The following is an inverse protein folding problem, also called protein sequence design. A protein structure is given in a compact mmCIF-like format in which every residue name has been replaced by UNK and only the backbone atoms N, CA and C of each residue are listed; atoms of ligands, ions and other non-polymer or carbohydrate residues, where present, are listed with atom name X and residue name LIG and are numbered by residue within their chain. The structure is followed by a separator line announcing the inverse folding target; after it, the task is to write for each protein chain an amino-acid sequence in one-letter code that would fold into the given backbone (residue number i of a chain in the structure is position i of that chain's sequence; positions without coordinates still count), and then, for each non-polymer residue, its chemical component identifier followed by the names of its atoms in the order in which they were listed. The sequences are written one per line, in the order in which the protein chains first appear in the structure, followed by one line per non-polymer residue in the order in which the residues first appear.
data_IF_201071722779
#
_entry.id   IF_201071722779
#
_cell.length_a   1.000
_cell.length_b   1.000
_cell.length_c   1.000
_cell.angle_alpha   90.00
_cell.angle_beta   90.00
_cell.angle_gamma   90.00
#
_symmetry.space_group_name_H-M   'P 1'
#
loop_
_entity.id
_entity.type
_entity.pdbx_description
1 polymer ?
#
# COMPACT_ATOMS: atom_id res chain seq x y z
N UNK A 1 -62.62 54.51 46.69
CA UNK A 1 -61.43 53.80 46.82
C UNK A 1 -61.40 52.43 46.42
N UNK A 2 -61.14 51.97 45.39
CA UNK A 2 -59.59 51.06 45.74
C UNK A 2 -59.47 51.31 43.77
N UNK A 3 -58.21 52.11 43.47
CA UNK A 3 -57.15 51.57 42.47
C UNK A 3 -56.63 50.62 42.74
N UNK A 4 -56.73 49.34 41.91
CA UNK A 4 -55.22 48.46 41.52
C UNK A 4 -55.76 47.49 40.46
N UNK A 5 -55.66 47.64 39.03
CA UNK A 5 -55.24 46.75 37.87
C UNK A 5 -54.37 47.26 36.71
N UNK A 6 -54.02 48.23 36.77
CA UNK A 6 -52.47 48.71 36.20
C UNK A 6 -51.11 48.10 36.02
N UNK A 7 -50.94 47.84 37.15
CA UNK A 7 -49.71 47.26 37.15
C UNK A 7 -49.65 46.28 37.32
N UNK A 8 -50.52 45.01 37.23
CA UNK A 8 -50.22 43.77 36.37
C UNK A 8 -49.96 43.61 35.23
N UNK A 9 -51.00 43.66 33.91
CA UNK A 9 -51.20 44.20 33.02
C UNK A 9 -49.66 44.72 32.65
N UNK A 10 -48.94 45.62 32.63
CA UNK A 10 -47.61 45.53 32.48
C UNK A 10 -46.46 44.77 32.84
N UNK A 11 -46.95 44.28 33.99
CA UNK A 11 -46.25 42.78 34.66
C UNK A 11 -46.07 41.96 33.41
N UNK A 12 -47.32 41.32 32.83
CA UNK A 12 -47.51 40.39 32.37
C UNK A 12 -46.97 40.58 30.95
N UNK A 13 -47.39 42.38 30.32
CA UNK A 13 -46.52 42.55 29.11
C UNK A 13 -44.68 42.31 29.16
N UNK A 14 -44.32 42.51 29.98
CA UNK A 14 -42.94 42.73 29.82
C UNK A 14 -42.20 40.96 30.36
N UNK A 15 -42.91 40.29 31.11
CA UNK A 15 -42.91 39.10 31.21
C UNK A 15 -42.84 37.95 29.71
N UNK A 16 -43.86 38.60 28.97
CA UNK A 16 -44.38 37.83 28.07
C UNK A 16 -43.34 38.15 26.70
N UNK A 17 -42.79 39.87 26.78
CA UNK A 17 -41.86 40.19 25.86
C UNK A 17 -40.41 39.30 26.19
N UNK A 18 -40.18 39.42 27.77
CA UNK A 18 -38.94 38.46 27.72
C UNK A 18 -39.13 37.02 27.46
N UNK A 19 -40.29 36.22 27.70
CA UNK A 19 -40.54 34.46 27.28
C UNK A 19 -40.29 34.62 25.96
N UNK A 20 -40.67 35.73 25.29
CA UNK A 20 -40.56 35.43 23.59
C UNK A 20 -39.49 35.91 23.04
N UNK A 21 -38.57 36.69 24.00
CA UNK A 21 -36.95 36.84 23.54
C UNK A 21 -36.24 35.90 23.56
N UNK A 22 -36.20 34.65 24.90
CA UNK A 22 -35.70 33.61 25.21
C UNK A 22 -35.82 32.38 23.72
N UNK A 23 -36.76 32.71 23.77
CA UNK A 23 -37.53 31.70 22.73
C UNK A 23 -37.18 32.07 21.08
N UNK A 24 -36.81 32.95 20.94
CA UNK A 24 -35.91 33.69 19.43
C UNK A 24 -34.61 32.71 19.01
N UNK A 25 -33.82 32.51 20.57
CA UNK A 25 -32.61 32.06 20.48
C UNK A 25 -32.45 30.98 19.77
N UNK A 26 -32.70 30.33 19.07
CA UNK A 26 -32.43 29.20 17.77
C UNK A 26 -30.95 29.09 17.40
N UNK A 27 -29.95 28.60 18.20
CA UNK A 27 -28.55 28.32 18.31
C UNK A 27 -28.99 27.60 16.49
N UNK A 28 -28.22 29.10 15.47
CA UNK A 28 -28.18 28.04 14.39
C UNK A 28 -26.33 27.89 13.78
N UNK A 29 -26.79 26.36 13.83
CA UNK A 29 -25.38 25.71 13.29
C UNK A 29 -25.13 26.28 11.57
N UNK A 30 -23.91 26.99 11.65
CA UNK A 30 -23.62 27.71 10.04
C UNK A 30 -23.38 26.45 9.71
N UNK A 31 -24.26 26.44 8.49
CA UNK A 31 -24.04 25.11 7.45
C UNK A 31 -23.43 25.05 6.45
N UNK A 32 -22.77 26.18 6.21
CA UNK A 32 -22.02 26.83 5.27
C UNK A 32 -20.81 27.52 6.21
N UNK A 33 -19.59 26.99 6.02
CA UNK A 33 -17.96 27.98 6.11
C UNK A 33 -17.47 27.83 4.75
N UNK A 34 -16.09 28.56 4.77
CA UNK A 34 -15.64 27.63 3.78
C UNK A 34 -14.80 26.58 3.94
N UNK A 35 -14.83 25.82 2.67
CA UNK A 35 -13.77 24.60 3.48
C UNK A 35 -12.46 24.79 3.05
N UNK A 36 -12.00 24.87 4.24
CA UNK A 36 -10.54 25.42 4.66
C UNK A 36 -10.30 23.61 3.68
N UNK A 37 -9.25 23.67 3.27
CA UNK A 37 -8.30 22.25 2.67
C UNK A 37 -7.89 22.21 4.43
N UNK A 38 -7.92 21.56 4.85
CA UNK A 38 -7.04 21.17 6.13
C UNK A 38 -5.53 20.61 4.95
N UNK A 39 -4.70 21.54 5.17
CA UNK A 39 -3.30 20.92 5.18
C UNK A 39 -3.10 19.78 6.19
N UNK A 40 -3.29 18.77 5.77
CA UNK A 40 -2.81 17.80 6.54
C UNK A 40 -1.34 18.37 7.57
N UNK A 41 -1.40 19.19 8.34
CA UNK A 41 -0.62 19.67 9.02
C UNK A 41 0.75 18.34 9.31
N UNK A 42 1.44 18.41 8.44
CA UNK A 42 2.58 17.33 8.68
C UNK A 42 2.37 17.14 9.94
N UNK A 43 2.63 16.10 10.22
CA UNK A 43 1.77 15.00 11.43
C UNK A 43 2.78 14.60 11.54
N UNK A 44 3.60 15.73 12.85
CA UNK A 44 4.75 16.02 13.07
C UNK A 44 4.89 14.57 14.09
N UNK A 45 5.83 13.66 13.54
CA UNK A 45 5.71 12.22 14.75
C UNK A 45 4.82 11.80 15.86
N UNK A 46 3.97 11.45 14.71
CA UNK A 46 2.80 10.50 15.38
C UNK A 46 3.69 9.15 15.45
N UNK A 47 4.50 8.79 16.73
CA UNK A 47 5.18 7.91 16.86
C UNK A 47 3.75 6.86 16.83
N UNK A 48 3.76 5.54 16.10
CA UNK A 48 2.57 4.91 15.98
C UNK A 48 1.63 4.49 17.13
N UNK A 49 1.08 4.41 17.58
CA UNK A 49 0.41 4.30 19.56
C UNK A 49 0.53 2.98 19.90
N UNK A 50 1.76 2.83 20.74
CA UNK A 50 2.68 1.81 21.73
C UNK A 50 1.19 0.84 22.47
N UNK A 51 1.12 -0.07 21.50
CA UNK A 51 0.15 -1.29 22.15
C UNK A 51 1.16 -2.00 23.89
N UNK A 52 0.05 -1.41 24.67
CA UNK A 52 1.00 -2.24 25.96
C UNK A 52 0.09 -3.55 26.11
N UNK A 53 0.39 -4.79 25.91
CA UNK A 53 -0.44 -5.76 25.78
C UNK A 53 0.22 -6.14 27.58
N UNK A 54 -1.10 -7.06 27.79
CA UNK A 54 -0.96 -7.27 29.15
C UNK A 54 -0.15 -9.27 29.15
N UNK A 55 0.83 -9.22 30.27
CA UNK A 55 1.31 -10.23 30.56
C UNK A 55 0.58 -11.63 30.86
N UNK A 56 0.78 -12.73 30.81
CA UNK A 56 -0.14 -13.84 30.96
C UNK A 56 -0.75 -14.08 32.63
N UNK A 57 -1.49 -14.23 32.53
CA UNK A 57 -2.77 -13.99 34.02
C UNK A 57 -2.56 -15.88 34.64
N UNK A 58 -1.91 -15.38 36.06
CA UNK A 58 -1.75 -16.72 36.84
C UNK A 58 -3.47 -17.39 36.80
N UNK A 59 -3.44 -18.69 36.96
CA UNK A 59 -4.49 -19.68 36.48
C UNK A 59 -5.68 -19.09 35.63
N UNK A 60 -4.75 -18.26 34.13
CA UNK A 60 -5.63 -18.43 32.65
C UNK A 60 -5.84 -20.23 32.13
N UNK A 61 -7.00 -20.01 31.43
CA UNK A 61 -7.43 -21.29 30.51
C UNK A 61 -6.46 -21.24 29.52
N UNK A 62 -6.29 -22.75 28.78
CA UNK A 62 -5.67 -22.68 27.70
C UNK A 62 -6.04 -21.57 26.65
N UNK A 63 -7.49 -21.79 26.15
CA UNK A 63 -7.79 -20.68 25.21
C UNK A 63 -7.70 -19.24 25.36
N UNK A 64 -7.41 -18.47 26.70
CA UNK A 64 -7.34 -17.58 27.19
C UNK A 64 -6.08 -16.99 26.84
N UNK A 65 -5.07 -18.22 27.01
CA UNK A 65 -3.01 -17.74 26.73
C UNK A 65 -3.44 -17.94 25.49
N UNK A 66 -4.09 -18.18 24.51
CA UNK A 66 -3.75 -18.23 23.01
C UNK A 66 -4.40 -16.77 22.55
N UNK A 67 -5.71 -16.97 23.07
CA UNK A 67 -6.29 -15.66 22.90
C UNK A 67 -4.90 -14.83 22.67
N UNK A 68 -4.68 -14.21 24.44
CA UNK A 68 -3.92 -13.40 24.20
C UNK A 68 -2.59 -13.41 23.90
N UNK A 69 -2.03 -14.23 23.66
CA UNK A 69 -0.76 -14.44 22.94
C UNK A 69 -1.10 -13.58 21.73
N UNK A 70 -1.77 -13.71 20.94
CA UNK A 70 -2.04 -13.37 19.47
C UNK A 70 -2.26 -12.15 20.08
N UNK A 71 -3.75 -11.48 20.99
CA UNK A 71 -3.53 -9.93 21.33
C UNK A 71 -2.09 -9.40 21.53
N UNK A 72 -1.18 -9.88 22.01
CA UNK A 72 0.40 -9.71 22.24
C UNK A 72 0.95 -9.60 21.23
N UNK A 73 0.41 -9.69 19.96
CA UNK A 73 1.45 -9.70 18.74
C UNK A 73 0.96 -8.17 18.53
N UNK A 74 0.27 -7.20 18.85
CA UNK A 74 0.64 -5.59 18.87
C UNK A 74 1.82 -5.04 18.90
N UNK A 75 2.41 -5.69 20.61
CA UNK A 75 3.14 -5.27 21.22
C UNK A 75 4.53 -5.72 20.30
N UNK A 76 4.98 -5.02 19.48
CA UNK A 76 6.18 -5.95 18.59
C UNK A 76 7.28 -4.51 19.41
N UNK A 77 7.58 -4.18 20.38
CA UNK A 77 8.44 -3.86 20.93
C UNK A 77 9.36 -4.93 21.75
N UNK A 78 10.53 -4.80 21.70
CA UNK A 78 11.77 -5.73 22.23
C UNK A 78 11.72 -6.99 22.28
N UNK A 79 11.57 -7.60 20.45
CA UNK A 79 11.16 -8.35 19.67
C UNK A 79 10.23 -8.98 20.86
N UNK A 80 8.63 -8.96 20.56
CA UNK A 80 7.55 -9.00 21.06
C UNK A 80 7.49 -9.62 22.35
N UNK A 81 8.30 -8.96 23.48
CA UNK A 81 9.15 -9.87 24.83
C UNK A 81 7.51 -10.05 25.74
N UNK A 82 6.25 -9.48 25.34
CA UNK A 82 5.11 -9.51 26.33
C UNK A 82 4.31 -11.20 25.70
N UNK A 83 4.42 -11.46 24.17
CA UNK A 83 4.08 -12.42 23.53
C UNK A 83 5.06 -13.83 23.73
N UNK A 84 6.41 -13.40 23.83
CA UNK A 84 6.99 -14.17 24.35
C UNK A 84 6.90 -14.73 25.63
N UNK A 85 5.98 -14.36 26.63
CA UNK A 85 6.03 -14.68 28.01
C UNK A 85 5.03 -15.38 27.96
N UNK A 86 3.99 -16.05 27.25
CA UNK A 86 2.89 -16.84 27.05
C UNK A 86 3.52 -17.91 26.38
N UNK A 87 4.90 -18.33 25.87
CA UNK A 87 5.19 -19.27 25.16
C UNK A 87 6.39 -20.37 26.65
N UNK A 88 7.01 -21.18 25.78
CA UNK A 88 7.98 -22.44 27.06
C UNK A 88 8.67 -21.63 26.51
N UNK A 89 10.21 -21.72 27.76
CA UNK A 89 11.01 -21.09 27.28
C UNK A 89 11.83 -21.74 26.05
N UNK A 90 12.04 -22.88 25.69
CA UNK A 90 12.16 -23.64 24.47
C UNK A 90 11.33 -22.83 23.20
N UNK A 91 10.40 -22.43 23.55
CA UNK A 91 9.43 -22.26 22.18
C UNK A 91 9.92 -20.72 21.91
N UNK A 92 9.92 -20.05 23.06
CA UNK A 92 10.36 -18.27 23.38
C UNK A 92 11.87 -18.14 22.50
N UNK A 93 13.19 -19.40 22.34
CA UNK A 93 13.80 -19.15 22.06
C UNK A 93 13.79 -19.00 19.84
N UNK A 94 12.79 -20.20 20.09
CA UNK A 94 13.26 -20.68 18.46
C UNK A 94 11.76 -20.11 17.68
N UNK A 95 10.90 -19.31 18.30
CA UNK A 95 9.65 -18.80 17.59
C UNK A 95 10.25 -17.36 16.97
N UNK A 96 10.16 -17.12 15.66
CA UNK A 96 10.54 -15.92 14.58
C UNK A 96 9.38 -15.34 14.28
N UNK A 97 8.82 -14.01 14.84
CA UNK A 97 8.27 -13.29 14.49
C UNK A 97 7.53 -12.73 13.13
N UNK A 98 8.79 -12.19 12.92
CA UNK A 98 9.03 -11.55 11.62
C UNK A 98 8.86 -12.50 10.06
N UNK A 99 8.54 -13.86 10.54
CA UNK A 99 8.06 -14.58 8.95
C UNK A 99 7.24 -14.14 8.31
N UNK A 100 6.12 -13.75 8.87
CA UNK A 100 4.56 -13.44 8.41
C UNK A 100 3.74 -13.05 9.40
N UNK A 101 3.03 -11.98 9.24
CA UNK A 101 1.44 -11.43 9.94
C UNK A 101 0.78 -12.04 8.91
N UNK A 102 -0.26 -12.42 9.91
CA UNK A 102 -1.97 -12.28 9.84
C UNK A 102 -2.71 -11.76 9.97
N UNK A 103 -3.34 -10.59 9.25
CA UNK A 103 -4.19 -9.95 8.93
C UNK A 103 -5.18 -10.49 9.17
N UNK A 104 -6.35 -10.21 10.56
CA UNK A 104 -7.67 -11.25 10.30
C UNK A 104 -8.93 -10.15 10.83
N UNK A 105 -9.85 -10.50 10.42
CA UNK A 105 -11.20 -10.00 10.34
C UNK A 105 -12.03 -10.51 11.94
N UNK A 106 -12.33 -11.56 12.24
CA UNK A 106 -12.49 -12.23 13.10
C UNK A 106 -11.45 -13.74 13.29
N UNK A 107 -11.24 -13.61 14.63
CA UNK A 107 -10.51 -15.12 15.16
C UNK A 107 -11.27 -15.96 16.23
N UNK A 108 -11.15 -17.11 16.64
CA UNK A 108 -11.54 -18.13 17.13
C UNK A 108 -11.08 -19.50 18.22
N UNK A 109 -10.76 -19.40 19.54
CA UNK A 109 -10.18 -21.04 19.55
C UNK A 109 -11.18 -21.97 19.50
N UNK A 110 -10.63 -23.19 19.06
CA UNK A 110 -11.10 -24.36 18.73
C UNK A 110 -10.39 -25.30 18.91
N UNK A 111 -10.75 -26.34 20.25
CA UNK A 111 -10.13 -27.29 20.47
C UNK A 111 -10.01 -28.44 19.69
N UNK A 112 -9.12 -29.30 19.70
CA UNK A 112 -9.21 -30.44 18.43
C UNK A 112 -9.13 -31.52 19.64
N UNK A 113 -9.36 -32.59 18.54
CA UNK A 113 -9.74 -34.33 19.37
C UNK A 113 -8.30 -34.64 20.60
N UNK A 114 -7.10 -34.00 20.30
CA UNK A 114 -5.96 -33.89 20.82
C UNK A 114 -5.82 -33.28 21.88
N UNK A 115 -5.73 -33.85 23.10
CA UNK A 115 -5.66 -32.92 24.18
C UNK A 115 -4.39 -32.18 23.96
N UNK A 116 -4.93 -31.12 24.75
CA UNK A 116 -3.78 -29.77 24.93
C UNK A 116 -3.65 -29.46 23.39
N UNK A 117 -4.08 -29.54 22.37
CA UNK A 117 -3.80 -29.26 21.08
C UNK A 117 -5.26 -28.26 20.85
N UNK A 118 -4.90 -27.00 20.11
CA UNK A 118 -6.43 -26.00 19.31
C UNK A 118 -5.78 -26.01 18.30
N UNK A 119 -6.90 -25.31 17.84
CA UNK A 119 -6.16 -24.28 16.49
C UNK A 119 -6.97 -23.20 16.68
N UNK A 120 -6.45 -21.88 16.52
CA UNK A 120 -6.26 -20.46 16.38
C UNK A 120 -6.88 -20.28 15.12
N UNK A 121 -8.67 -20.52 14.87
CA UNK A 121 -9.45 -20.26 13.64
C UNK A 121 -9.16 -18.75 13.06
N UNK A 122 -8.41 -18.18 12.35
CA UNK A 122 -8.64 -17.05 11.51
C UNK A 122 -9.02 -16.92 10.46
N UNK A 123 -10.31 -15.51 10.21
CA UNK A 123 -10.81 -15.40 8.81
C UNK A 123 -9.35 -13.86 8.63
N UNK A 124 -9.58 -14.50 7.58
CA UNK A 124 -7.93 -13.71 6.97
C UNK A 124 -8.37 -12.56 6.20
N UNK A 125 -7.53 -11.31 6.17
CA UNK A 125 -7.92 -10.21 5.50
C UNK A 125 -6.87 -10.69 4.42
N UNK A 126 -5.86 -10.30 5.15
CA UNK A 126 -4.06 -10.02 4.73
C UNK A 126 -3.40 -11.16 5.06
N UNK A 127 -2.39 -11.53 4.29
CA UNK A 127 -1.18 -11.95 5.07
C UNK A 127 0.08 -11.30 4.58
N UNK A 128 0.54 -10.41 5.36
CA UNK A 128 2.12 -10.09 4.83
C UNK A 128 3.43 -10.78 5.41
N UNK A 129 3.91 -11.23 4.00
CA UNK A 129 5.48 -11.86 4.04
C UNK A 129 6.04 -11.04 4.95
N UNK A 130 7.51 -12.12 5.00
CA UNK A 130 8.94 -11.17 5.39
C UNK A 130 9.52 -9.79 4.73
N UNK A 131 9.16 -9.87 3.94
CA UNK A 131 9.26 -8.54 2.56
C UNK A 131 8.34 -7.78 2.74
N UNK A 132 7.30 -7.88 3.09
CA UNK A 132 6.39 -7.21 3.65
C UNK A 132 5.44 -6.75 2.39
N UNK A 133 5.64 -8.24 1.27
CA UNK A 133 4.46 -7.75 0.67
C UNK A 133 3.20 -8.41 0.93
N UNK A 134 2.12 -7.68 0.67
CA UNK A 134 0.69 -8.08 0.98
C UNK A 134 0.21 -8.96 0.28
N UNK A 135 -0.75 -10.34 0.58
CA UNK A 135 -1.76 -10.61 -0.33
C UNK A 135 -2.97 -10.41 0.12
N UNK A 136 -3.86 -10.77 -0.31
CA UNK A 136 -5.20 -10.41 -0.13
C UNK A 136 -6.04 -11.77 -0.07
N UNK A 137 -7.07 -11.84 0.95
CA UNK A 137 -7.86 -13.28 1.18
C UNK A 137 -9.18 -12.43 0.89
N UNK A 138 -10.28 -13.55 0.17
CA UNK A 138 -11.48 -13.55 0.14
C UNK A 138 -12.02 -13.55 1.45
N UNK A 139 -13.24 -12.63 1.47
CA UNK A 139 -13.83 -12.93 2.88
C UNK A 139 -14.45 -14.42 2.81
N UNK A 140 -14.20 -14.81 4.58
CA UNK A 140 -14.40 -16.02 4.84
C UNK A 140 -13.08 -16.95 4.48
N UNK A 141 -11.78 -16.71 4.14
CA UNK A 141 -10.72 -17.63 4.40
C UNK A 141 -10.14 -17.83 5.61
N UNK A 142 -10.44 -19.00 5.68
CA UNK A 142 -10.25 -19.64 7.26
C UNK A 142 -8.76 -20.03 7.12
N UNK A 143 -7.64 -19.68 7.64
CA UNK A 143 -6.31 -20.47 8.04
C UNK A 143 -6.27 -20.49 10.05
N UNK A 144 -6.70 -22.24 9.48
CA UNK A 144 -6.14 -22.72 10.95
C UNK A 144 -4.90 -22.87 11.51
N UNK A 145 -4.12 -22.36 13.14
CA UNK A 145 -3.14 -22.12 13.84
C UNK A 145 -2.74 -23.43 14.31
N UNK A 146 -2.10 -24.41 14.05
CA UNK A 146 -1.98 -25.52 15.31
C UNK A 146 -1.65 -24.79 16.72
N UNK A 147 -1.80 -25.08 17.93
CA UNK A 147 -0.95 -24.40 19.25
C UNK A 147 -1.22 -25.59 20.24
N UNK A 148 0.06 -25.92 21.01
CA UNK A 148 0.01 -26.66 21.75
C UNK A 148 0.48 -26.13 22.33
N UNK A 149 0.03 -26.60 24.02
CA UNK A 149 0.22 -25.96 25.28
C UNK A 149 0.61 -27.21 26.14
N UNK A 150 1.01 -26.61 27.34
CA UNK A 150 1.77 -27.54 28.33
C UNK A 150 1.77 -26.79 29.71
N UNK A 151 2.14 -27.04 31.09
CA UNK A 151 2.26 -26.35 32.11
C UNK A 151 3.50 -26.50 32.47
N UNK A 152 4.13 -25.19 32.48
CA UNK A 152 5.38 -24.76 33.40
C UNK A 152 4.86 -24.35 34.84
N UNK A 153 5.17 -24.92 35.66
CA UNK A 153 5.27 -24.43 37.41
C UNK A 153 3.87 -24.63 37.19
N UNK A 154 2.74 -25.39 37.39
CA UNK A 154 1.56 -24.90 37.20
C UNK A 154 0.80 -24.11 36.43
N UNK A 155 1.02 -23.52 35.48
CA UNK A 155 0.84 -22.48 34.83
C UNK A 155 1.02 -22.82 33.07
N UNK A 156 -0.62 -22.41 31.95
CA UNK A 156 0.02 -22.53 31.36
C UNK A 156 0.57 -22.17 30.45
N UNK A 157 0.83 -22.84 29.46
CA UNK A 157 2.19 -22.05 28.38
C UNK A 157 2.11 -22.63 26.86
N UNK A 158 2.42 -22.19 26.12
CA UNK A 158 2.39 -22.35 24.58
C UNK A 158 3.88 -23.34 24.20
N UNK A 159 3.83 -24.38 24.19
CA UNK A 159 5.04 -25.07 23.96
C UNK A 159 5.09 -25.56 22.18
N UNK A 160 4.16 -25.12 21.32
CA UNK A 160 4.31 -25.09 19.75
C UNK A 160 3.34 -24.55 18.62
N UNK A 161 4.17 -23.67 18.12
CA UNK A 161 3.56 -22.64 17.15
C UNK A 161 4.09 -22.42 16.10
N UNK A 162 3.54 -22.31 15.12
CA UNK A 162 4.51 -21.88 13.72
C UNK A 162 4.85 -20.10 14.00
N UNK A 163 6.00 -19.96 12.67
CA UNK A 163 6.32 -18.61 12.83
C UNK A 163 5.00 -17.67 12.21
N UNK A 164 6.02 -16.28 12.83
CA UNK A 164 4.75 -15.50 12.62
C UNK A 164 4.17 -14.77 13.72
N UNK A 165 3.07 -13.95 13.04
CA UNK A 165 2.28 -13.12 13.78
C UNK A 165 0.71 -13.48 13.69
N UNK A 166 -0.36 -12.79 14.29
CA UNK A 166 -1.84 -12.56 13.89
C UNK A 166 -2.17 -11.18 14.47
N UNK A 167 -2.27 -10.47 13.83
CA UNK A 167 -2.85 -8.69 14.45
C UNK A 167 -4.51 -8.95 13.83
N UNK A 168 -5.49 -8.26 14.65
CA UNK A 168 -6.42 -7.91 13.85
C UNK A 168 -6.47 -6.45 12.89
N UNK A 169 -7.04 -6.28 11.91
CA UNK A 169 -7.43 -5.36 11.04
C UNK A 169 -7.55 -3.94 11.35
N UNK A 170 -8.16 -3.43 11.98
CA UNK A 170 -7.78 -2.57 12.72
C UNK A 170 -6.81 -1.89 13.10
N UNK A 171 -5.95 -3.04 14.57
CA UNK A 171 -4.67 -2.99 14.63
C UNK A 171 -3.64 -2.93 14.01
N UNK A 172 -4.06 -3.70 12.84
CA UNK A 172 -2.86 -3.79 11.65
C UNK A 172 -2.55 -2.10 10.86
N UNK A 173 -3.64 -1.74 10.54
CA UNK A 173 -3.89 -0.41 10.10
C UNK A 173 -3.08 1.07 10.76
N UNK A 174 -2.96 0.67 12.17
CA UNK A 174 -2.07 1.71 13.18
C UNK A 174 -0.87 1.07 13.21
N UNK A 175 -0.60 0.46 13.44
CA UNK A 175 0.95 -0.52 13.50
C UNK A 175 2.00 -0.15 12.39
N UNK A 176 0.86 -0.93 11.19
CA UNK A 176 1.95 -1.05 9.93
C UNK A 176 1.83 -0.17 8.78
N UNK A 177 3.12 0.37 7.89
CA UNK A 177 2.36 1.84 6.95
C UNK A 177 2.79 0.95 5.31
N UNK A 178 2.21 1.57 4.69
CA UNK A 178 2.49 1.09 3.62
C UNK A 178 3.25 1.99 2.80
N UNK A 179 4.61 1.35 2.49
CA UNK A 179 5.53 2.03 2.09
C UNK A 179 5.81 1.44 0.69
N UNK A 180 6.49 2.87 0.01
CA UNK A 180 6.98 2.29 -1.92
C UNK A 180 8.52 1.78 -1.59
N UNK A 181 9.17 0.67 -1.89
CA UNK A 181 10.24 0.86 -2.22
C UNK A 181 10.63 0.82 -3.51
N UNK A 182 11.76 1.44 -3.90
CA UNK A 182 12.07 1.70 -5.44
C UNK A 182 13.04 0.84 -6.15
N UNK A 183 12.19 0.00 -7.48
CA UNK A 183 13.64 -0.30 -8.57
C UNK A 183 13.15 0.39 -9.38
N UNK A 184 14.28 0.52 -10.32
CA UNK A 184 14.73 0.85 -11.90
C UNK A 184 13.81 -0.17 -13.09
N UNK A 185 13.34 0.70 -13.86
CA UNK A 185 13.07 0.28 -15.28
C UNK A 185 13.96 -0.40 -15.83
N UNK A 186 14.24 -1.67 -16.70
CA UNK A 186 15.28 -1.75 -17.20
C UNK A 186 16.53 -1.11 -18.13
N UNK A 187 15.66 -0.04 -18.36
CA UNK A 187 16.24 1.33 -19.06
C UNK A 187 16.89 2.01 -18.02
N UNK A 188 16.52 1.80 -16.68
CA UNK A 188 17.13 2.92 -15.78
C UNK A 188 16.47 4.47 -15.59
N UNK A 189 15.97 4.40 -16.48
CA UNK A 189 15.57 6.11 -16.97
C UNK A 189 14.21 6.20 -15.45
N UNK A 190 13.25 5.11 -15.05
CA UNK A 190 12.19 5.72 -14.64
C UNK A 190 12.66 4.69 -13.06
N UNK A 191 11.77 5.33 -12.10
CA UNK A 191 11.52 4.54 -10.84
C UNK A 191 10.40 4.28 -10.46
N UNK A 192 10.42 2.86 -10.36
CA UNK A 192 9.01 1.62 -10.15
C UNK A 192 9.05 1.52 -9.07
N UNK A 193 7.68 1.88 -7.94
CA UNK A 193 7.05 1.93 -7.02
C UNK A 193 6.86 0.39 -6.71
N UNK A 194 7.39 -0.63 -5.12
CA UNK A 194 6.89 -1.71 -5.32
C UNK A 194 6.59 -1.31 -3.59
N UNK A 195 5.43 -1.50 -3.30
CA UNK A 195 4.30 -1.02 -2.26
C UNK A 195 5.14 -1.86 -1.29
N UNK A 196 5.08 -1.82 -0.26
CA UNK A 196 5.21 -3.45 1.07
C UNK A 196 5.10 -2.47 2.44
N UNK A 197 4.34 -3.42 3.15
CA UNK A 197 3.83 -3.08 4.56
C UNK A 197 4.62 -3.73 5.38
N UNK A 198 5.28 -2.09 6.20
CA UNK A 198 6.49 -1.81 7.48
C UNK A 198 5.68 -1.60 8.55
N UNK A 199 6.04 -2.07 10.19
CA UNK A 199 5.96 -1.59 10.93
C UNK A 199 6.60 -0.20 10.83
N UNK A 200 5.45 1.06 10.78
CA UNK A 200 6.20 2.52 11.08
C UNK A 200 7.63 2.78 12.04
N UNK A 201 7.87 2.20 13.23
CA UNK A 201 8.30 3.02 13.78
C UNK A 201 10.18 1.96 13.33
N UNK A 202 10.22 0.74 12.88
CA UNK A 202 11.28 0.60 12.66
C UNK A 202 11.01 -0.09 10.99
N UNK A 203 11.27 0.79 10.31
CA UNK A 203 11.26 0.66 9.09
C UNK A 203 12.42 0.56 8.06
N UNK A 204 13.48 1.27 8.39
CA UNK A 204 14.54 1.94 6.85
C UNK A 204 15.31 0.39 7.02
N UNK A 205 15.59 -0.87 8.07
CA UNK A 205 15.95 -1.75 7.81
C UNK A 205 14.97 -2.89 7.11
N UNK A 206 14.29 -2.87 7.24
CA UNK A 206 13.23 -3.55 6.72
C UNK A 206 13.07 -3.28 5.17
N UNK A 207 12.92 -1.95 5.21
CA UNK A 207 12.79 -1.41 3.42
C UNK A 207 14.29 -1.89 3.11
N UNK A 208 15.17 -1.97 3.84
CA UNK A 208 16.65 -2.11 2.73
C UNK A 208 16.70 -3.38 2.92
N UNK A 209 16.17 -4.39 3.89
CA UNK A 209 16.53 -6.03 3.63
C UNK A 209 15.60 -6.60 2.30
N UNK A 210 14.33 -5.64 2.39
CA UNK A 210 12.50 -5.84 1.31
C UNK A 210 13.82 -5.60 -0.19
N UNK A 211 14.60 -4.61 0.04
CA UNK A 211 14.95 -4.44 -1.34
C UNK A 211 16.28 -4.79 -1.80
N UNK A 212 16.95 -5.42 -1.27
CA UNK A 212 17.89 -6.42 -1.20
C UNK A 212 17.60 -7.90 -1.68
N UNK A 213 16.31 -7.94 -1.01
CA UNK A 213 15.85 -9.33 -1.36
C UNK A 213 14.98 -9.37 -3.19
N UNK A 214 14.73 -8.26 -3.59
CA UNK A 214 14.38 -7.90 -4.46
C UNK A 214 13.26 -8.15 -4.71
N UNK A 215 12.65 -7.64 -5.94
CA UNK A 215 11.15 -7.02 -6.38
C UNK A 215 10.07 -7.78 -5.81
N UNK A 216 9.05 -7.89 -5.94
CA UNK A 216 8.22 -8.47 -5.93
C UNK A 216 7.47 -9.46 -6.96
N UNK A 217 7.23 -10.81 -6.75
CA UNK A 217 6.82 -11.78 -7.72
C UNK A 217 5.84 -11.41 -8.75
N UNK A 218 5.64 -10.54 -8.70
CA UNK A 218 4.25 -9.34 -9.29
C UNK A 218 5.44 -8.53 -10.83
N UNK A 219 6.45 -7.96 -10.08
CA UNK A 219 6.96 -7.03 -10.51
C UNK A 219 8.77 -7.85 -10.92
N UNK A 220 8.81 -9.15 -11.11
CA UNK A 220 9.98 -10.00 -11.76
C UNK A 220 10.27 -9.86 -13.01
N UNK A 221 10.89 -9.48 -13.78
CA UNK A 221 11.16 -9.45 -15.13
C UNK A 221 10.57 -8.25 -15.73
N UNK A 222 10.47 -7.20 -15.01
CA UNK A 222 9.36 -5.80 -15.39
C UNK A 222 10.61 -4.55 -15.10
N UNK A 223 11.14 -5.05 -14.03
CA UNK A 223 12.01 -4.25 -13.15
C UNK A 223 13.26 -4.37 -13.29
N UNK A 224 14.58 -3.41 -12.88
CA UNK A 224 16.11 -3.73 -12.39
C UNK A 224 16.69 -3.23 -11.29
N UNK A 225 17.31 -3.95 -10.46
CA UNK A 225 17.90 -3.56 -9.22
C UNK A 225 19.17 -3.04 -9.47
N UNK A 226 19.86 -2.03 -8.70
CA UNK A 226 20.91 -1.44 -8.75
C UNK A 226 21.66 -2.25 -7.93
N UNK A 227 21.64 -3.37 -7.21
CA UNK A 227 22.24 -4.13 -6.48
C UNK A 227 22.57 -5.37 -6.89
N UNK A 228 23.89 -5.82 -6.97
CA UNK A 228 24.83 -7.19 -7.25
C UNK A 228 23.52 -7.99 -6.65
N UNK A 229 23.04 -9.20 -7.22
CA UNK A 229 22.70 -10.58 -7.02
C UNK A 229 23.54 -10.76 -5.72
N UNK A 230 22.96 -11.89 -4.80
CA UNK A 230 23.25 -12.04 -3.57
C UNK A 230 24.69 -10.82 -2.32
N UNK A 231 24.25 -9.75 -2.65
CA UNK A 231 24.61 -8.78 -1.88
C UNK A 231 23.84 -9.16 -0.62
N UNK A 232 24.58 -8.16 0.47
CA UNK A 232 22.95 -8.66 2.25
C UNK A 232 24.05 -7.32 2.86
N UNK A 233 22.85 -7.35 3.71
CA UNK A 233 23.63 -6.54 4.86
C UNK A 233 24.89 -7.31 5.30
N UNK A 234 25.91 -6.86 5.99
CA UNK A 234 27.01 -7.04 6.56
C UNK A 234 26.54 -7.09 8.12
N UNK A 235 25.70 -6.44 8.66
CA UNK A 235 25.14 -6.59 9.63
C UNK A 235 23.42 -6.22 9.65
N UNK A 236 22.90 -7.05 11.12
CA UNK A 236 21.56 -6.97 11.14
C UNK A 236 20.64 -5.56 11.51
N UNK A 237 21.33 -4.81 11.14
CA UNK A 237 20.65 -3.05 11.30
C UNK A 237 21.27 -1.96 10.13
N UNK A 238 20.50 -1.35 10.29
CA UNK A 238 20.83 0.29 9.62
C UNK A 238 20.39 1.11 10.31
N UNK A 239 21.57 1.64 11.36
CA UNK A 239 21.62 2.69 11.99
C UNK A 239 21.38 4.26 10.96
N UNK A 240 20.80 5.51 11.77
CA UNK A 240 20.30 6.49 10.96
C UNK A 240 21.22 7.42 12.55
N UNK A 241 22.37 8.11 11.60
CA UNK A 241 23.36 8.83 12.91
C UNK A 241 23.12 10.34 11.44
N UNK A 242 22.77 10.99 12.77
CA UNK A 242 22.96 12.49 12.00
C UNK A 242 22.13 12.96 10.56
N UNK A 243 21.22 11.89 10.59
CA UNK A 243 19.91 12.18 9.10
C UNK A 243 20.58 11.29 8.11
N UNK A 244 22.06 10.55 8.17
CA UNK A 244 22.27 9.43 7.52
C UNK A 244 22.27 8.15 7.94
N UNK A 245 21.48 7.63 6.65
CA UNK A 245 20.78 5.67 7.13
C UNK A 245 22.27 5.14 6.53
N UNK A 246 23.12 4.75 7.61
CA UNK A 246 24.41 3.72 6.91
C UNK A 246 24.24 2.28 6.88
N UNK A 247 23.86 1.96 5.33
CA UNK A 247 23.80 0.82 5.24
C UNK A 247 25.08 0.13 5.06
N UNK A 248 25.37 -0.62 5.46
CA UNK A 248 26.81 -1.48 5.70
C UNK A 248 26.39 -2.67 4.99
N UNK A 249 27.01 -3.36 4.16
CA UNK A 249 26.86 -4.06 3.10
C UNK A 249 28.10 -4.99 3.01
N UNK A 250 28.00 -6.55 2.26
CA UNK A 250 28.96 -7.22 1.83
C UNK A 250 30.06 -7.16 1.23
N UNK A 251 31.34 -6.81 1.96
CA UNK A 251 32.20 -5.74 1.09
C UNK A 251 32.94 -5.92 0.07
N UNK A 252 32.79 -7.88 -0.44
CA UNK A 252 33.15 -7.92 -1.49
C UNK A 252 32.44 -7.25 -2.98
N UNK A 253 30.85 -7.58 -3.37
CA UNK A 253 30.01 -7.44 -3.73
C UNK A 253 29.98 -6.10 -4.09
N UNK A 254 30.31 -5.35 -3.11
CA UNK A 254 29.92 -3.27 -2.96
C UNK A 254 31.10 -3.03 -3.43
N UNK A 255 32.39 -3.55 -3.62
CA UNK A 255 33.61 -2.75 -3.83
C UNK A 255 34.07 -3.27 -5.45
N UNK A 256 33.69 -4.34 -5.79
CA UNK A 256 33.55 -4.46 -7.24
C UNK A 256 32.54 -3.91 -8.35
N UNK A 257 31.45 -3.55 -7.75
CA UNK A 257 30.75 -2.67 -8.35
C UNK A 257 31.75 -1.00 -9.00
N UNK A 258 31.29 -1.14 -10.30
CA UNK A 258 31.54 0.26 -10.76
C UNK A 258 31.15 1.61 -9.83
N UNK A 259 31.74 3.17 -10.54
CA UNK A 259 31.30 3.88 -9.51
C UNK A 259 29.95 4.38 -9.92
N UNK A 260 29.50 4.35 -11.19
CA UNK A 260 28.20 4.69 -11.58
C UNK A 260 27.21 3.67 -10.51
N UNK A 261 27.20 2.52 -10.61
CA UNK A 261 26.45 1.36 -10.19
C UNK A 261 26.52 1.69 -8.62
N UNK A 262 27.49 2.02 -8.01
CA UNK A 262 27.50 2.67 -6.08
C UNK A 262 26.52 3.89 -6.48
N UNK A 263 26.73 4.89 -7.45
CA UNK A 263 25.58 5.86 -7.37
C UNK A 263 24.19 5.69 -7.42
N UNK A 264 23.66 4.37 -8.20
CA UNK A 264 22.39 4.26 -8.68
C UNK A 264 22.21 3.74 -7.57
N UNK A 265 22.94 2.56 -6.45
CA UNK A 265 22.61 2.02 -5.20
C UNK A 265 22.16 3.05 -4.72
N UNK A 266 22.86 3.92 -4.23
CA UNK A 266 23.06 5.28 -3.16
C UNK A 266 21.58 5.94 -3.79
N UNK A 267 21.23 6.46 -4.97
CA UNK A 267 20.29 6.77 -5.62
C UNK A 267 18.82 5.71 -5.43
N UNK A 268 18.31 4.89 -5.29
CA UNK A 268 17.96 3.61 -4.87
C UNK A 268 17.17 3.72 -3.80
N UNK A 269 18.25 3.46 -2.85
CA UNK A 269 17.86 3.53 -1.39
C UNK A 269 17.58 4.95 -1.24
N UNK A 270 18.20 6.15 -1.35
CA UNK A 270 17.33 8.14 -1.34
C UNK A 270 16.20 7.62 -1.25
N UNK A 271 15.54 6.98 -2.81
CA UNK A 271 14.19 6.82 -3.29
C UNK A 271 13.45 6.04 -2.41
N UNK A 272 14.11 4.88 -1.62
CA UNK A 272 13.25 4.39 -0.76
C UNK A 272 12.92 4.68 0.38
N UNK A 273 13.76 5.45 1.25
CA UNK A 273 13.88 6.05 2.43
C UNK A 273 13.39 7.33 2.28
N UNK A 274 12.70 7.94 0.81
CA UNK A 274 12.38 9.50 0.92
C UNK A 274 10.91 9.65 1.92
N UNK A 275 10.23 8.73 2.29
CA UNK A 275 9.34 8.40 2.79
C UNK A 275 9.56 8.71 4.66
N UNK A 276 10.47 8.63 5.24
CA UNK A 276 11.48 8.25 6.51
C UNK A 276 11.91 9.44 6.85
N UNK A 277 11.26 10.34 7.83
CA UNK A 277 11.98 11.63 8.11
C UNK A 277 12.76 11.98 8.79
N UNK A 278 13.38 10.86 9.51
CA UNK A 278 15.13 10.94 9.71
C UNK A 278 15.82 10.35 8.89
N UNK A 279 15.62 10.34 7.50
CA UNK A 279 16.60 9.84 6.68
C UNK A 279 16.89 10.63 5.50
N UNK A 280 17.45 11.64 5.87
CA UNK A 280 18.16 13.04 4.86
C UNK A 280 18.98 12.53 3.82
N UNK A 281 19.98 11.77 4.15
CA UNK A 281 21.24 10.82 3.10
C UNK A 281 21.35 9.68 3.41
N UNK A 282 22.01 8.49 2.32
CA UNK A 282 22.49 7.36 2.88
C UNK A 282 23.84 7.27 2.55
N UNK A 283 24.50 6.96 3.16
CA UNK A 283 25.97 6.36 3.25
C UNK A 283 26.04 4.61 2.95
N UNK A 284 26.77 4.09 1.95
CA UNK A 284 27.12 3.23 1.62
C UNK A 284 28.51 2.43 2.06
N UNK A 285 28.65 1.48 2.92
CA UNK A 285 29.83 0.92 3.44
C UNK A 285 30.16 -0.47 3.36
N UNK A 286 31.23 -0.72 3.18
CA UNK A 286 31.73 -2.44 3.40
C UNK A 286 32.21 -2.31 4.38
N UNK A 287 32.05 -3.47 4.76
CA UNK A 287 32.17 -3.99 6.46
C UNK A 287 32.49 -2.45 7.75
N UNK A 288 31.62 -1.44 7.50
CA UNK A 288 31.57 -0.23 8.22
C UNK A 288 32.74 0.65 7.52
N UNK A 289 33.57 0.58 6.71
CA UNK A 289 34.22 1.24 6.16
C UNK A 289 33.35 2.28 5.14
N UNK A 290 33.37 3.45 5.14
CA UNK A 290 33.11 4.33 3.92
C UNK A 290 33.42 4.17 2.92
N UNK A 291 32.28 3.61 1.97
CA UNK A 291 32.59 2.92 0.46
C UNK A 291 32.14 5.34 -0.31
N UNK A 292 33.35 5.64 -0.85
CA UNK A 292 32.77 7.11 -1.25
C UNK A 292 31.78 6.17 -2.80
N UNK A 293 30.73 7.36 -2.82
CA UNK A 293 30.04 7.52 -4.12
C UNK A 293 30.25 9.27 -4.77
N UNK A 294 30.84 8.83 -5.76
CA UNK A 294 31.49 9.89 -6.57
C UNK A 294 29.97 10.15 -7.74
N UNK A 295 29.44 11.48 -7.50
CA UNK A 295 28.67 11.67 -8.68
C UNK A 295 29.41 13.02 -9.67
N UNK A 296 29.45 12.47 -11.00
CA UNK A 296 30.27 12.92 -11.67
C UNK A 296 29.48 13.66 -12.64
N UNK A 297 28.00 13.55 -12.51
CA UNK A 297 26.82 14.03 -13.51
C UNK A 297 26.38 13.06 -14.91
N UNK A 298 27.20 11.53 -14.86
CA UNK A 298 26.94 10.39 -15.75
C UNK A 298 25.67 9.75 -15.41
N UNK A 299 25.49 9.56 -13.98
CA UNK A 299 24.34 8.69 -14.17
C UNK A 299 22.98 10.07 -13.42
N UNK A 300 22.06 9.75 -14.16
CA UNK A 300 20.88 10.46 -14.22
C UNK A 300 20.20 10.25 -12.68
N UNK A 301 19.42 11.04 -12.28
CA UNK A 301 18.31 10.53 -11.03
C UNK A 301 17.20 10.42 -11.71
N UNK A 302 16.72 9.21 -11.50
CA UNK A 302 15.38 8.47 -12.36
C UNK A 302 14.47 8.88 -11.78
N UNK A 303 13.42 9.68 -13.01
CA UNK A 303 12.44 9.99 -12.88
C UNK A 303 11.34 9.50 -12.47
N UNK A 304 10.75 9.79 -11.71
CA UNK A 304 9.38 9.72 -11.14
C UNK A 304 8.25 10.47 -11.36
N UNK A 305 6.94 9.97 -11.46
CA UNK A 305 5.98 10.40 -11.43
C UNK A 305 5.78 11.85 -12.64
N UNK A 306 5.74 11.10 -13.66
CA UNK A 306 6.43 11.94 -14.41
C UNK A 306 4.96 12.69 -15.00
N UNK A 307 5.34 14.35 -15.16
CA UNK A 307 4.62 14.95 -15.43
C UNK A 307 3.49 14.81 -16.88
N UNK A 308 2.01 14.49 -16.90
CA UNK A 308 1.11 14.24 -18.08
C UNK A 308 0.30 15.46 -18.14
N UNK A 309 -0.02 15.79 -19.79
CA UNK A 309 -0.43 17.17 -20.06
C UNK A 309 -1.48 16.83 -19.02
N UNK A 310 -2.34 18.25 -19.38
CA UNK A 310 -3.73 18.36 -18.58
C UNK A 310 -4.96 17.78 -19.29
N UNK A 311 -4.44 17.49 -20.73
CA UNK A 311 -5.27 16.97 -21.88
C UNK A 311 -6.24 15.97 -21.12
N UNK A 312 -7.29 15.80 -21.31
CA UNK A 312 -8.22 14.52 -21.16
C UNK A 312 -8.68 13.85 -22.77
N UNK A 313 -8.52 12.70 -22.25
CA UNK A 313 -9.38 12.22 -23.81
C UNK A 313 -10.73 11.88 -22.82
N UNK A 314 -11.97 11.89 -23.97
CA UNK A 314 -13.48 12.17 -23.10
C UNK A 314 -14.35 11.34 -24.80
N UNK A 315 -15.55 11.14 -24.37
CA UNK A 315 -16.41 10.73 -25.64
C UNK A 315 -17.61 11.43 -25.57
N UNK A 316 -18.07 12.18 -26.79
CA UNK A 316 -18.91 13.21 -27.18
C UNK A 316 -19.73 12.72 -28.28
N UNK A 317 -21.00 12.97 -28.16
CA UNK A 317 -21.45 12.47 -30.04
C UNK A 317 -21.11 11.58 -30.13
N UNK A 318 -20.91 10.50 -29.03
CA UNK A 318 -20.35 9.33 -29.49
C UNK A 318 -18.95 9.06 -30.35
N UNK A 319 -18.30 10.04 -30.41
CA UNK A 319 -16.97 10.08 -30.73
C UNK A 319 -15.72 10.55 -30.14
N UNK A 320 -14.50 10.22 -30.07
CA UNK A 320 -13.33 10.48 -29.11
C UNK A 320 -12.97 12.25 -29.28
N UNK A 321 -13.08 13.01 -28.40
CA UNK A 321 -12.54 13.88 -28.13
C UNK A 321 -12.12 14.54 -27.34
N UNK A 322 -10.97 15.47 -27.33
CA UNK A 322 -10.13 15.87 -25.98
C UNK A 322 -10.87 16.77 -25.36
N UNK A 323 -10.75 16.88 -24.08
CA UNK A 323 -10.93 18.15 -23.35
C UNK A 323 -9.72 19.00 -22.71
N UNK A 324 -9.62 20.09 -22.88
CA UNK A 324 -8.31 20.78 -22.75
C UNK A 324 -9.02 22.09 -22.12
N UNK A 325 -9.04 22.77 -21.05
CA UNK A 325 -9.01 24.67 -21.15
C UNK A 325 -10.66 24.58 -21.21
N UNK A 326 -11.63 23.82 -20.50
CA UNK A 326 -12.62 24.00 -20.67
C UNK A 326 -13.21 24.06 -22.20
N UNK A 327 -12.45 23.23 -23.23
CA UNK A 327 -12.77 23.23 -24.53
C UNK A 327 -13.15 22.06 -24.93
N UNK A 328 -14.06 21.74 -25.52
CA UNK A 328 -13.82 20.02 -26.01
C UNK A 328 -13.12 20.73 -27.97
N UNK A 329 -12.42 19.46 -28.02
CA UNK A 329 -11.90 19.25 -29.55
C UNK A 329 -11.81 17.91 -30.13
N UNK A 330 -12.12 17.61 -31.42
CA UNK A 330 -11.53 17.01 -31.91
C UNK A 330 -10.03 15.80 -32.25
N UNK A 331 -10.22 14.41 -31.87
CA UNK A 331 -8.67 14.53 -31.82
C UNK A 331 -7.97 14.58 -33.88
N UNK A 332 -6.99 14.95 -33.77
CA UNK A 332 -6.39 15.13 -35.35
C UNK A 332 -6.35 14.37 -36.12
N UNK A 333 -6.71 14.60 -37.27
CA UNK A 333 -6.72 13.10 -38.07
C UNK A 333 -7.39 11.86 -37.74
N UNK A 334 -8.48 11.37 -36.96
CA UNK A 334 -8.94 10.45 -36.57
C UNK A 334 -10.02 10.26 -37.70
N UNK A 335 -10.09 9.45 -38.08
CA UNK A 335 -11.63 8.99 -38.73
C UNK A 335 -12.63 8.41 -37.29
N UNK A 336 -13.80 8.98 -37.71
CA UNK A 336 -15.27 8.74 -36.50
C UNK A 336 -14.93 7.56 -36.06
N UNK A 337 -15.57 7.01 -35.10
CA UNK A 337 -15.40 5.75 -34.72
C UNK A 337 -16.89 5.55 -33.46
N UNK A 338 -17.70 6.52 -34.41
CA UNK A 338 -19.29 6.51 -33.61
C UNK A 338 -20.12 5.42 -34.03
N UNK A 339 -19.44 4.38 -35.26
CA UNK A 339 -20.22 3.47 -35.22
C UNK A 339 -19.98 2.15 -34.41
N UNK A 340 -19.20 2.45 -33.71
CA UNK A 340 -18.78 1.41 -32.90
C UNK A 340 -18.99 1.67 -31.40
N UNK A 341 -19.42 2.78 -31.36
CA UNK A 341 -20.28 2.70 -29.73
C UNK A 341 -18.93 3.08 -28.54
N UNK A 342 -18.08 3.91 -28.72
CA UNK A 342 -16.60 4.11 -28.24
C UNK A 342 -17.35 4.26 -26.65
N UNK A 343 -16.55 3.98 -25.31
CA UNK A 343 -16.28 3.48 -24.31
C UNK A 343 -14.91 3.51 -23.70
N UNK A 344 -15.07 4.05 -22.50
CA UNK A 344 -13.82 3.88 -21.72
C UNK A 344 -12.37 4.42 -22.70
N UNK A 345 -12.43 5.90 -23.34
CA UNK A 345 -11.27 5.95 -24.06
C UNK A 345 -9.64 6.11 -23.23
N UNK A 346 -8.55 5.54 -23.42
CA UNK A 346 -7.64 6.14 -23.32
C UNK A 346 -6.85 6.47 -24.57
N UNK A 347 -5.50 7.66 -24.22
CA UNK A 347 -4.58 8.12 -24.93
C UNK A 347 -3.43 8.21 -24.75
N UNK A 348 -2.44 7.45 -25.74
CA UNK A 348 -1.35 7.34 -25.91
C UNK A 348 -0.88 8.80 -24.77
N UNK A 349 0.41 8.61 -24.11
CA UNK A 349 1.12 9.86 -23.37
C UNK A 349 2.41 9.88 -24.46
N UNK A 350 2.77 9.22 -25.61
CA UNK A 350 3.90 9.39 -26.29
C UNK A 350 3.63 9.19 -27.77
N UNK A 351 2.32 8.67 -28.43
CA UNK A 351 2.37 9.59 -29.23
C UNK A 351 0.68 9.65 -29.32
N UNK A 352 0.35 9.70 -30.85
CA UNK A 352 -1.54 10.46 -30.85
C UNK A 352 -2.53 9.12 -31.14
N UNK A 353 -2.01 7.71 -30.74
CA UNK A 353 -2.86 6.96 -30.60
C UNK A 353 -3.97 6.95 -29.63
N UNK A 354 -4.62 6.41 -29.84
CA UNK A 354 -6.34 6.25 -28.76
C UNK A 354 -6.62 4.98 -28.45
N UNK A 355 -7.62 4.27 -27.55
CA UNK A 355 -7.89 3.27 -27.53
C UNK A 355 -9.07 3.22 -26.81
N UNK A 356 -10.24 2.68 -26.88
CA UNK A 356 -11.69 2.70 -26.12
C UNK A 356 -12.41 1.12 -26.24
N UNK A 357 -12.91 0.55 -25.67
CA UNK A 357 -14.24 -0.08 -25.49
C UNK A 357 -14.93 -0.19 -26.66
N UNK A 358 -16.08 -1.20 -27.24
CA UNK A 358 -17.18 -1.03 -27.54
C UNK A 358 -18.10 -0.56 -26.58
N UNK A 359 -19.70 -0.28 -26.75
CA UNK A 359 -20.50 -0.15 -25.38
C UNK A 359 -20.74 -1.49 -24.75
N UNK A 360 -20.56 -2.87 -25.36
CA UNK A 360 -20.69 -3.73 -24.60
C UNK A 360 -19.55 -4.11 -23.54
N UNK A 361 -18.28 -3.36 -23.68
CA UNK A 361 -17.20 -3.52 -23.13
C UNK A 361 -16.55 -4.76 -23.06
N UNK A 362 -16.82 -5.38 -24.49
CA UNK A 362 -16.23 -7.02 -25.03
C UNK A 362 -15.06 -6.82 -26.13
N UNK A 363 -15.06 -5.72 -26.72
CA UNK A 363 -13.52 -5.81 -27.62
C UNK A 363 -12.89 -4.72 -27.73
N UNK A 364 -11.71 -4.09 -27.63
CA UNK A 364 -10.80 -3.56 -27.17
C UNK A 364 -10.61 -2.80 -28.75
N UNK A 365 -10.45 -1.25 -29.07
CA UNK A 365 -9.96 -1.25 -30.22
C UNK A 365 -8.58 0.34 -29.94
N UNK A 366 -8.13 -0.17 -31.06
CA UNK A 366 -7.07 1.26 -31.17
C UNK A 366 -7.05 1.90 -32.64
N UNK A 367 -6.80 3.43 -32.28
CA UNK A 367 -7.12 3.83 -33.34
C UNK A 367 -5.82 5.32 -33.84
N UNK A 368 -5.35 5.38 -34.70
CA UNK A 368 -4.08 6.16 -34.95
C UNK A 368 -4.26 6.91 -36.10
N UNK A 369 -3.64 8.30 -36.43
CA UNK A 369 -3.91 9.09 -37.23
C UNK A 369 -3.88 8.52 -38.70
N UNK A 370 -5.13 8.97 -39.01
CA UNK A 370 -5.46 8.69 -40.83
C UNK A 370 -5.74 7.28 -41.34
N UNK A 371 -5.91 6.00 -40.32
CA UNK A 371 -6.38 4.83 -40.18
C UNK A 371 -7.58 4.88 -39.91
N UNK A 372 -8.49 3.66 -39.83
CA UNK A 372 -9.39 3.31 -39.67
C UNK A 372 -9.08 2.54 -38.13
N UNK A 373 -10.50 2.28 -37.08
CA UNK A 373 -10.16 1.63 -36.00
C UNK A 373 -10.06 0.45 -35.91
N UNK A 374 -8.61 -0.20 -35.67
CA UNK A 374 -8.73 -1.24 -35.18
C UNK A 374 -9.09 -2.28 -34.51
N UNK A 375 -9.77 -3.49 -33.97
CA UNK A 375 -10.00 -4.12 -32.91
C UNK A 375 -8.42 -5.09 -32.61
N UNK A 376 -8.61 -4.94 -31.47
CA UNK A 376 -7.42 -5.85 -30.54
C UNK A 376 -7.86 -7.24 -30.31
N UNK A 377 -8.81 -7.22 -29.65
CA UNK A 377 -8.71 -8.60 -29.25
C UNK A 377 -10.65 -7.91 -28.33
N UNK A 378 -10.86 -9.26 -28.38
CA UNK A 378 -12.65 -9.63 -28.25
C UNK A 378 -12.36 -10.36 -26.59
N UNK A 379 -13.46 -10.39 -25.51
CA UNK A 379 -13.29 -10.82 -24.57
C UNK A 379 -14.96 -10.81 -24.30
N UNK A 380 -15.58 -11.77 -23.27
CA UNK A 380 -16.48 -11.52 -22.73
C UNK A 380 -17.15 -10.03 -21.37
N UNK A 381 -15.59 -9.31 -21.53
CA UNK A 381 -15.81 -8.26 -20.97
C UNK A 381 -14.69 -7.48 -20.79
N UNK A 382 -14.06 -6.72 -20.53
CA UNK A 382 -13.06 -6.01 -20.66
C UNK A 382 -12.65 -4.49 -19.59
N UNK A 383 -11.90 -4.61 -18.39
CA UNK A 383 -11.80 -3.44 -17.95
C UNK A 383 -11.04 -2.21 -18.82
N UNK A 384 -11.23 -0.72 -18.80
CA UNK A 384 -10.58 0.17 -19.22
C UNK A 384 -9.30 0.26 -19.62
N UNK A 385 -9.01 0.66 -21.07
CA UNK A 385 -7.49 0.28 -21.45
C UNK A 385 -6.95 1.50 -21.11
N UNK A 386 -5.42 0.98 -20.59
CA UNK A 386 -4.54 1.77 -20.58
C UNK A 386 -3.17 2.30 -21.43
N UNK A 387 -2.50 3.04 -21.45
CA UNK A 387 -1.27 3.00 -22.25
C UNK A 387 0.33 3.08 -21.74
N UNK A 388 1.03 2.10 -21.65
CA UNK A 388 2.36 2.21 -21.19
C UNK A 388 2.82 3.51 -21.85
N UNK A 389 4.41 3.75 -21.10
CA UNK A 389 5.14 4.45 -21.81
C UNK A 389 5.98 4.09 -23.27
N UNK A 390 5.88 2.80 -23.30
CA UNK A 390 6.52 2.27 -24.27
C UNK A 390 5.39 1.88 -25.74
N UNK A 391 4.46 2.67 -25.42
CA UNK A 391 3.19 2.71 -26.61
C UNK A 391 2.31 1.53 -27.04
N UNK A 392 2.28 0.77 -25.60
CA UNK A 392 1.54 -0.07 -25.68
C UNK A 392 0.32 -0.22 -25.11
N UNK A 393 -1.31 -0.53 -25.91
CA UNK A 393 -2.32 -0.46 -25.26
C UNK A 393 -2.78 -1.49 -24.36
N UNK A 394 -2.91 -1.66 -23.29
CA UNK A 394 -3.20 -2.85 -22.14
C UNK A 394 -5.22 -2.78 -22.02
N UNK A 395 -5.44 -3.67 -21.36
CA UNK A 395 -6.39 -3.88 -20.87
C UNK A 395 -6.66 -5.38 -20.50
N UNK A 396 -7.06 -5.86 -19.31
CA UNK A 396 -7.40 -7.01 -18.31
C UNK A 396 -9.07 -7.91 -18.71
N UNK A 397 -9.11 -9.03 -18.46
CA UNK A 397 -10.56 -9.50 -19.10
C UNK A 397 -10.53 -10.79 -18.72
N UNK A 398 -11.34 -11.93 -18.47
CA UNK A 398 -11.23 -13.27 -18.57
C UNK A 398 -10.33 -14.28 -20.15
N UNK A 399 -9.57 -14.45 -19.50
CA UNK A 399 -8.96 -15.81 -20.51
C UNK A 399 -9.82 -16.59 -20.82
N UNK A 400 -9.17 -17.75 -21.97
CA UNK A 400 -10.33 -18.53 -22.48
C UNK A 400 -10.35 -19.59 -21.19
N UNK A 401 -9.69 -20.06 -19.82
CA UNK A 401 -10.33 -20.91 -19.31
C UNK A 401 -10.32 -20.12 -18.08
N UNK A 402 -10.80 -18.84 -17.78
CA UNK A 402 -11.88 -17.97 -17.32
C UNK A 402 -10.90 -16.77 -16.06
N UNK A 403 -9.30 -17.80 -15.92
CA UNK A 403 -9.04 -16.36 -15.32
C UNK A 403 -8.90 -14.88 -15.70
N UNK A 404 -8.31 -14.32 -14.54
CA UNK A 404 -8.31 -12.94 -15.68
C UNK A 404 -6.97 -12.97 -16.20
N UNK A 405 -6.75 -12.22 -17.28
CA UNK A 405 -5.33 -12.17 -17.93
C UNK A 405 -5.00 -10.93 -18.08
N UNK A 406 -3.91 -9.87 -18.27
CA UNK A 406 -3.41 -8.95 -18.68
C UNK A 406 -3.27 -9.30 -20.48
N UNK A 407 -3.66 -8.19 -20.90
CA UNK A 407 -3.15 -8.25 -22.81
C UNK A 407 -3.02 -6.90 -23.05
N UNK A 408 -1.90 -6.92 -23.60
CA UNK A 408 -0.91 -5.66 -24.33
C UNK A 408 -0.95 -5.62 -25.66
N UNK A 409 -1.05 -4.40 -26.56
CA UNK A 409 -0.88 -4.47 -27.95
C UNK A 409 -0.22 -3.08 -28.18
N UNK A 410 0.59 -3.56 -29.41
CA UNK A 410 1.13 -2.26 -30.14
C UNK A 410 -0.32 -1.62 -30.61
N UNK A 411 -0.68 -0.40 -30.43
CA UNK A 411 -1.50 0.15 -30.98
C UNK A 411 -1.33 0.43 -33.07
N UNK A 412 -0.36 0.22 -33.45
CA UNK A 412 -0.20 0.38 -34.99
C UNK A 412 0.63 -0.78 -35.19
N UNK A 413 -0.11 -1.00 -36.54
CA UNK A 413 0.09 -2.70 -37.03
C UNK A 413 -0.52 -3.40 -37.77
N UNK A 414 -0.56 -4.31 -38.18
CA UNK A 414 -1.65 -5.42 -38.75
C UNK A 414 -1.98 -6.06 -37.78
N UNK A 415 -3.27 -6.52 -37.67
CA UNK A 415 -4.20 -7.42 -36.69
C UNK A 415 -3.22 -8.75 -36.84
N UNK A 416 -3.31 -9.67 -35.62
CA UNK A 416 -3.01 -11.14 -36.03
C UNK A 416 -4.35 -11.70 -36.02
N UNK A 417 -3.91 -11.88 -38.03
CA UNK A 417 -4.96 -13.25 -38.30
C UNK A 417 -5.84 -12.16 -39.96
N UNK A 418 -5.25 -10.83 -40.16
CA UNK A 418 -5.57 -10.33 -41.47
C UNK A 418 -4.79 -11.02 -42.28
N UNK A 419 -4.94 -11.80 -42.70
CA UNK A 419 -4.68 -12.21 -44.10
C UNK A 419 -5.41 -11.90 -45.43
#
# INVERSE_FOLDING_TARGET
MTGRSRGATRLAAIMLAMLLAVLAGCARIPTAGPVGKSSEGSAGNLSAPVFLPAAPQPGASPETIIDYFYRAGSGYEDDYAVARQYLTQASSVSWKPDQRALVYREARVVATETENVYNYELDVSYTVNADGIATQSPEGTVEKIPVTLTQVDGEWRISAIPDGTAIAEETFKVIYGAFPIYFYDPTFTFAVPDVRWFIRNKTVKAMTSALLAGPAPYLRGAVASAFPSGIKLARESVPVVSGAAQVDLSAKELTETSPEDRLRMQMQLTLTFRSQPDVVNVELRANQDLVRVEDTGAVLPPVQDKSVPSRQIAISGNELVRYENNRISPLPDMQSVSALGPRFPAESPVSQSAAFLNEGRTTLYSIVPGQPARALTTRSTLTRPSFSLNDWVWTAGPGAAGETEVVAFRPAGVAEGAA
#
